data_IF_143368214299
#
_entry.id   IF_143368214299
#
_cell.length_a   1.000
_cell.length_b   1.000
_cell.length_c   1.000
_cell.angle_alpha   90.00
_cell.angle_beta   90.00
_cell.angle_gamma   90.00
#
_symmetry.space_group_name_H-M   'P 1'
#
loop_
_entity.id
_entity.type
_entity.pdbx_description
1 polymer ?
#
# COMPACT_ATOMS: atom_id res chain seq x y z
N UNK A 1 26.98 -14.37 -10.17
CA UNK A 1 26.27 -14.99 -9.51
C UNK A 1 25.19 -13.95 -8.89
N UNK A 2 23.65 -14.44 -8.74
CA UNK A 2 22.59 -12.92 -8.81
C UNK A 2 21.91 -13.20 -7.10
N UNK A 3 21.95 -12.46 -6.79
CA UNK A 3 21.28 -12.67 -4.95
C UNK A 3 19.80 -12.45 -5.22
N UNK A 4 18.45 -13.38 -5.01
CA UNK A 4 17.09 -13.44 -4.95
C UNK A 4 16.95 -13.45 -3.91
N UNK A 5 16.07 -12.81 -3.53
CA UNK A 5 15.94 -12.23 -2.39
C UNK A 5 13.87 -11.57 -2.27
N UNK A 6 13.11 -11.94 -1.19
CA UNK A 6 11.65 -11.15 -0.93
C UNK A 6 11.94 -10.14 -0.92
N UNK A 7 11.16 -9.11 -0.32
CA UNK A 7 10.75 -8.64 0.50
C UNK A 7 9.20 -8.23 0.53
N UNK A 8 8.91 -7.72 1.69
CA UNK A 8 7.52 -7.58 2.02
C UNK A 8 7.27 -7.11 3.53
N UNK A 9 6.27 -5.79 3.80
CA UNK A 9 5.84 -5.12 5.20
C UNK A 9 4.01 -6.07 5.62
N UNK A 10 4.16 -5.78 6.74
CA UNK A 10 2.56 -6.21 7.42
C UNK A 10 2.74 -4.81 8.39
N UNK A 11 1.35 -4.51 8.35
CA UNK A 11 0.69 -3.90 9.76
C UNK A 11 -0.36 -4.21 10.40
N UNK A 12 -0.53 -4.39 11.73
CA UNK A 12 -1.48 -4.47 12.26
C UNK A 12 -2.41 -3.41 12.95
N UNK A 13 -3.46 -2.96 11.59
CA UNK A 13 -4.07 -1.19 11.79
C UNK A 13 -2.93 -0.83 10.81
N UNK A 14 -3.50 -0.04 10.09
CA UNK A 14 -3.43 1.44 8.98
C UNK A 14 -3.71 2.17 9.36
N UNK A 15 -2.88 3.58 9.90
CA UNK A 15 -1.60 3.14 11.24
C UNK A 15 -1.49 2.39 12.36
N UNK A 16 -1.09 1.62 12.39
CA UNK A 16 -0.67 0.82 13.75
C UNK A 16 0.60 0.03 13.75
N UNK A 17 1.09 -0.99 14.79
CA UNK A 17 1.90 -1.57 14.73
C UNK A 17 2.28 -2.48 13.09
N UNK A 18 3.62 -1.88 12.78
CA UNK A 18 3.98 -2.34 11.61
C UNK A 18 5.26 -3.06 11.56
N UNK A 19 5.58 -4.02 10.56
CA UNK A 19 6.60 -4.34 10.22
C UNK A 19 7.34 -5.05 9.18
N UNK A 20 8.38 -5.13 8.68
CA UNK A 20 9.34 -4.80 7.50
C UNK A 20 10.01 -6.37 7.70
N UNK A 21 10.09 -7.15 6.69
CA UNK A 21 11.08 -7.94 6.57
C UNK A 21 11.62 -8.48 4.78
N UNK A 22 12.98 -8.96 4.70
CA UNK A 22 13.21 -9.23 3.66
C UNK A 22 13.51 -10.76 4.12
N UNK A 23 14.12 -11.60 2.75
CA UNK A 23 14.41 -12.81 3.52
C UNK A 23 14.90 -13.73 1.88
N UNK A 24 15.94 -13.96 2.09
CA UNK A 24 17.07 -15.11 1.09
C UNK A 24 17.10 -16.11 1.24
N UNK A 25 17.55 -16.68 2.41
CA UNK A 25 17.17 -17.93 3.00
C UNK A 25 17.51 -18.27 5.07
N UNK A 26 17.14 -19.54 5.78
CA UNK A 26 16.67 -19.21 6.73
C UNK A 26 18.57 -18.64 8.18
N UNK A 27 19.32 -18.80 7.08
CA UNK A 27 20.62 -18.00 7.32
C UNK A 27 20.92 -16.48 6.81
N UNK A 28 19.94 -15.94 6.15
CA UNK A 28 20.33 -14.86 5.37
C UNK A 28 18.88 -14.08 5.14
N UNK A 29 18.71 -12.94 6.19
CA UNK A 29 17.29 -12.28 6.66
C UNK A 29 17.19 -11.57 7.55
N UNK A 30 16.95 -10.41 7.30
CA UNK A 30 16.04 -9.85 8.49
C UNK A 30 14.77 -8.83 8.70
N UNK A 31 14.71 -8.66 9.69
CA UNK A 31 13.29 -8.03 10.04
C UNK A 31 13.25 -6.76 11.00
N UNK A 32 12.14 -6.20 10.77
CA UNK A 32 12.16 -4.87 11.71
C UNK A 32 11.26 -4.30 11.86
N UNK A 33 10.53 -3.25 12.41
CA UNK A 33 9.30 -2.59 12.53
C UNK A 33 9.23 -1.04 13.08
N UNK A 34 7.80 -0.37 13.63
CA UNK A 34 7.76 0.41 14.36
C UNK A 34 6.58 0.14 15.80
N UNK A 35 6.18 0.61 16.51
CA UNK A 35 4.95 0.96 17.25
C UNK A 35 3.76 1.28 16.27
N UNK A 36 4.38 1.99 15.98
CA UNK A 36 2.82 2.77 14.67
C UNK A 36 3.96 3.47 13.42
N UNK A 37 3.03 2.40 12.53
CA UNK A 37 3.41 2.96 10.84
C UNK A 37 2.04 1.73 10.10
N UNK A 38 2.57 2.26 8.47
CA UNK A 38 1.74 1.51 7.70
C UNK A 38 2.18 0.61 7.30
N UNK A 39 1.62 -0.32 6.06
CA UNK A 39 1.75 -1.49 5.42
C UNK A 39 3.33 -0.78 4.06
N UNK A 40 2.42 0.61 3.41
CA UNK A 40 3.22 0.99 2.52
C UNK A 40 4.93 1.62 3.49
N UNK A 41 5.15 2.12 4.72
CA UNK A 41 5.91 2.24 4.96
C UNK A 41 6.96 0.78 5.44
N UNK A 42 6.59 -0.32 5.44
CA UNK A 42 6.92 -1.82 5.99
C UNK A 42 7.33 -2.09 4.41
N UNK A 43 6.79 -2.21 3.33
CA UNK A 43 7.42 -2.80 2.16
C UNK A 43 8.38 -1.90 1.62
N UNK A 44 8.56 -0.63 1.63
CA UNK A 44 9.81 0.18 1.12
C UNK A 44 10.93 -0.15 1.95
N UNK A 45 10.75 0.10 3.41
CA UNK A 45 11.87 -0.27 4.27
C UNK A 45 12.09 -1.75 3.86
N UNK A 46 11.90 -2.85 4.08
CA UNK A 46 12.21 -4.13 3.66
C UNK A 46 12.90 -4.10 2.22
N UNK A 47 12.44 -3.50 1.28
CA UNK A 47 13.56 -3.10 0.05
C UNK A 47 14.85 -2.63 0.10
N UNK A 48 14.52 -1.02 1.50
CA UNK A 48 15.82 0.11 1.82
C UNK A 48 16.82 -0.73 2.57
N UNK A 49 16.31 -1.65 3.39
CA UNK A 49 17.29 -2.18 4.52
C UNK A 49 18.34 -3.37 3.75
N UNK A 50 17.15 -4.37 2.59
CA UNK A 50 18.07 -5.06 1.73
C UNK A 50 19.09 -4.45 0.99
N UNK A 51 18.64 -3.43 0.17
CA UNK A 51 19.90 -2.64 -0.52
C UNK A 51 21.35 -2.15 0.72
N UNK A 52 20.97 -1.55 1.69
CA UNK A 52 21.86 -1.51 2.51
C UNK A 52 22.13 -2.56 2.71
N UNK A 53 22.21 -3.74 3.23
CA UNK A 53 22.93 -5.10 4.10
C UNK A 53 23.90 -5.54 2.50
N UNK A 54 22.97 -5.50 1.49
CA UNK A 54 23.74 -5.51 0.04
C UNK A 54 24.72 -5.11 -0.53
N UNK A 55 24.41 -3.94 0.11
CA UNK A 55 25.86 -2.50 -0.47
C UNK A 55 27.21 -3.05 -0.73
N UNK A 56 27.65 -4.34 -0.16
CA UNK A 56 28.95 -4.68 -0.44
C UNK A 56 29.26 -5.55 -1.46
N UNK A 57 28.00 -6.21 -1.79
CA UNK A 57 28.19 -7.35 -2.91
C UNK A 57 28.02 -6.79 -4.17
N UNK A 58 28.59 -7.28 -4.98
CA UNK A 58 28.95 -7.03 -6.55
C UNK A 58 27.87 -7.99 -7.31
N UNK A 59 27.24 -7.95 -6.83
CA UNK A 59 26.45 -9.48 -7.53
C UNK A 59 25.05 -8.81 -7.80
N UNK A 60 24.39 -8.79 -8.71
CA UNK A 60 23.15 -7.97 -8.79
C UNK A 60 22.26 -8.80 -8.07
N UNK A 61 21.07 -7.97 -7.75
CA UNK A 61 20.03 -8.14 -7.01
C UNK A 61 18.64 -7.97 -7.73
N UNK A 62 18.15 -9.55 -7.58
CA UNK A 62 16.72 -9.95 -8.02
C UNK A 62 15.40 -9.50 -6.89
N UNK A 63 14.92 -9.01 -6.46
CA UNK A 63 13.65 -8.75 -5.79
C UNK A 63 12.65 -9.52 -5.81
N UNK A 64 11.66 -10.15 -5.32
CA UNK A 64 10.42 -10.53 -5.37
C UNK A 64 9.59 -9.75 -4.01
N UNK A 65 8.49 -9.09 -5.17
CA UNK A 65 7.51 -8.39 -3.82
C UNK A 65 6.19 -8.43 -4.42
N UNK A 66 5.23 -8.73 -3.24
CA UNK A 66 3.76 -8.59 -3.76
C UNK A 66 3.56 -7.30 -4.03
N UNK A 67 4.09 -5.85 -3.20
CA UNK A 67 4.02 -4.95 -3.47
C UNK A 67 3.52 -4.22 -4.94
N UNK A 68 3.18 -3.80 -4.93
CA UNK A 68 2.98 -3.31 -6.53
C UNK A 68 3.16 -1.47 -6.14
N UNK A 69 2.76 -1.12 -4.94
CA UNK A 69 3.10 -0.01 -4.64
C UNK A 69 4.93 0.39 -4.52
N UNK A 70 5.68 -0.15 -3.83
CA UNK A 70 6.87 -0.88 -3.68
C UNK A 70 7.88 -0.85 -5.16
N UNK A 71 7.41 -1.70 -6.07
CA UNK A 71 7.99 -1.94 -7.45
C UNK A 71 7.49 -0.47 -8.33
N UNK A 72 6.16 0.51 -7.82
CA UNK A 72 5.77 1.47 -8.82
C UNK A 72 6.97 3.04 -8.21
N UNK A 73 7.18 3.07 -6.92
CA UNK A 73 7.98 3.49 -6.01
C UNK A 73 9.21 3.79 -6.88
N UNK A 74 10.09 2.54 -6.70
CA UNK A 74 10.94 2.36 -7.44
C UNK A 74 11.53 2.27 -8.77
N UNK A 75 10.86 1.73 -9.65
CA UNK A 75 10.87 2.03 -10.50
C UNK A 75 10.26 2.57 -11.75
N UNK A 76 9.35 3.35 -11.64
CA UNK A 76 8.13 4.39 -12.03
C UNK A 76 8.79 5.91 -11.69
N UNK A 77 8.19 6.04 -10.43
CA UNK A 77 7.41 7.11 -10.23
C UNK A 77 8.75 8.18 -9.37
N UNK A 78 10.40 7.79 -9.05
CA UNK A 78 10.94 8.11 -8.20
C UNK A 78 11.85 9.32 -9.48
N UNK A 79 11.98 9.10 -10.22
CA UNK A 79 12.32 9.77 -11.83
C UNK A 79 11.39 11.26 -11.70
N UNK A 80 10.28 11.28 -11.58
CA UNK A 80 9.24 12.30 -11.80
C UNK A 80 9.22 12.81 -10.54
N UNK A 81 9.28 11.87 -9.46
CA UNK A 81 9.34 12.58 -7.79
C UNK A 81 10.63 14.01 -7.85
N UNK A 82 11.22 13.19 -8.12
CA UNK A 82 13.01 14.18 -7.95
C UNK A 82 13.03 15.21 -8.92
N UNK A 83 12.18 15.43 -10.48
CA UNK A 83 12.19 16.23 -10.85
C UNK A 83 11.40 17.53 -10.23
N UNK A 84 10.15 16.95 -9.58
CA UNK A 84 9.01 17.97 -9.04
C UNK A 84 9.94 18.61 -7.41
N UNK A 85 11.11 17.77 -6.99
CA UNK A 85 11.32 18.23 -5.56
C UNK A 85 10.66 17.85 -4.64
N UNK A 86 10.19 16.49 -5.04
CA UNK A 86 9.69 15.31 -3.88
C UNK A 86 8.27 15.46 -3.66
N UNK A 87 7.55 16.33 -4.91
CA UNK A 87 6.30 17.02 -4.37
C UNK A 87 5.52 16.47 -5.64
N UNK A 88 4.23 16.09 -5.08
CA UNK A 88 3.09 15.75 -5.74
C UNK A 88 2.64 16.80 -7.06
N UNK A 89 1.44 16.53 -7.73
CA UNK A 89 1.00 17.54 -8.45
C UNK A 89 -0.09 18.74 -7.67
N UNK A 90 -0.69 17.97 -6.55
CA UNK A 90 -1.39 19.22 -5.44
C UNK A 90 -0.07 20.11 -4.81
N UNK A 91 1.21 19.93 -4.95
CA UNK A 91 2.38 20.79 -4.26
C UNK A 91 2.97 19.96 -3.15
N UNK A 92 1.89 19.51 -2.53
CA UNK A 92 2.11 18.62 -1.19
C UNK A 92 3.60 17.45 -1.34
N UNK A 93 4.16 17.22 -0.44
CA UNK A 93 5.47 16.27 -0.49
C UNK A 93 4.38 14.74 -0.39
N UNK A 94 5.39 13.98 -1.45
CA UNK A 94 5.01 12.94 -1.55
C UNK A 94 5.38 11.60 -0.34
N UNK A 95 4.39 11.08 0.01
CA UNK A 95 4.04 10.05 1.10
C UNK A 95 5.07 9.04 1.40
N UNK A 96 5.98 9.03 2.37
CA UNK A 96 7.12 8.54 2.48
C UNK A 96 8.60 8.91 2.33
N UNK A 97 8.38 10.00 1.79
CA UNK A 97 9.65 11.24 1.30
C UNK A 97 10.53 10.44 1.49
N UNK A 98 10.75 10.32 2.52
CA UNK A 98 12.19 10.04 3.42
C UNK A 98 12.88 8.56 2.95
N UNK A 99 12.27 7.73 2.98
CA UNK A 99 12.09 6.27 2.48
C UNK A 99 12.30 6.39 0.80
N UNK A 100 11.77 7.12 0.25
CA UNK A 100 12.04 6.75 -0.96
C UNK A 100 12.80 7.36 -1.69
N UNK A 101 13.65 8.81 -0.87
CA UNK A 101 14.72 9.53 -1.50
C UNK A 101 16.12 8.66 -0.89
N UNK A 102 15.81 7.68 0.31
CA UNK A 102 17.10 6.70 0.49
C UNK A 102 16.94 5.44 -0.29
N UNK A 103 15.83 5.10 -0.49
CA UNK A 103 15.78 4.08 -2.19
C UNK A 103 16.43 4.83 -2.92
N UNK A 104 16.16 5.95 -3.46
CA UNK A 104 16.68 6.22 -4.79
C UNK A 104 18.39 6.31 -4.69
N UNK A 105 19.04 6.78 -3.44
CA UNK A 105 20.32 6.91 -3.27
C UNK A 105 20.76 5.24 -3.41
N UNK A 106 20.42 4.38 -2.68
CA UNK A 106 20.43 3.25 -1.99
C UNK A 106 20.85 2.01 -4.08
N UNK A 107 19.46 2.26 -4.93
CA UNK A 107 19.73 2.49 -6.01
C UNK A 107 20.94 2.52 -6.96
N UNK A 108 21.36 3.85 -6.68
CA UNK A 108 22.31 4.25 -7.15
C UNK A 108 23.69 3.27 -7.96
N UNK A 109 23.98 3.63 -8.86
CA UNK A 109 25.14 2.98 -9.45
C UNK A 109 24.54 0.69 -9.27
N UNK A 110 24.02 0.50 -8.50
CA UNK A 110 23.59 -1.08 -8.56
C UNK A 110 22.74 -1.46 -9.67
N UNK A 111 22.88 -2.61 -10.27
CA UNK A 111 22.07 -3.84 -10.65
C UNK A 111 20.77 -4.66 -10.36
N UNK A 112 19.72 -3.51 -10.06
CA UNK A 112 18.80 -4.27 -8.96
C UNK A 112 17.27 -4.35 -10.20
N UNK A 113 16.87 -5.72 -10.38
CA UNK A 113 15.57 -6.39 -10.42
C UNK A 113 14.69 -6.60 -9.96
N UNK A 114 12.95 -6.52 -10.27
CA UNK A 114 11.73 -6.45 -9.45
C UNK A 114 11.26 -7.12 -10.24
N UNK A 115 10.49 -8.86 -9.47
CA UNK A 115 9.76 -9.14 -9.81
C UNK A 115 8.20 -9.18 -8.93
N UNK A 116 7.22 -8.64 -9.65
CA UNK A 116 5.85 -8.89 -8.81
C UNK A 116 5.76 -10.34 -9.14
N UNK A 117 5.30 -11.17 -7.77
CA UNK A 117 4.80 -12.00 -7.39
C UNK A 117 3.32 -11.40 -6.45
N UNK A 118 2.19 -12.84 -6.93
CA UNK A 118 0.92 -12.43 -6.48
C UNK A 118 1.41 -12.94 -4.91
N UNK A 119 0.66 -12.01 -3.98
CA UNK A 119 0.21 -12.48 -2.53
C UNK A 119 -0.48 -13.58 -2.67
N UNK A 120 0.03 -14.47 -1.29
CA UNK A 120 -0.50 -15.74 -0.71
C UNK A 120 -0.26 -16.80 -1.98
N UNK A 121 0.25 -17.74 -1.66
CA UNK A 121 0.12 -19.17 -2.01
C UNK A 121 0.87 -19.83 -3.14
N UNK A 122 2.34 -20.39 -3.33
CA UNK A 122 3.26 -20.71 -3.94
C UNK A 122 4.61 -19.97 -4.41
N UNK A 123 4.45 -18.54 -3.26
CA UNK A 123 6.13 -18.09 -3.60
C UNK A 123 6.43 -18.42 -1.99
N UNK A 124 7.76 -19.43 -1.73
CA UNK A 124 8.11 -19.64 -0.53
C UNK A 124 9.19 -18.59 0.07
N UNK A 125 9.50 -17.60 -0.83
CA UNK A 125 10.81 -16.87 -0.13
C UNK A 125 9.18 -15.19 0.56
N UNK A 126 8.95 -15.25 -0.31
CA UNK A 126 8.00 -14.49 -0.16
C UNK A 126 7.09 -14.28 0.97
N UNK A 127 6.38 -15.73 1.29
CA UNK A 127 5.64 -16.36 2.52
C UNK A 127 6.77 -16.17 3.53
N UNK A 128 7.74 -16.32 3.56
CA UNK A 128 8.63 -16.37 4.49
C UNK A 128 9.33 -14.71 4.74
N UNK A 129 9.02 -14.03 4.13
CA UNK A 129 9.33 -12.65 4.30
C UNK A 129 7.90 -11.91 5.18
N UNK A 130 6.73 -12.12 4.67
CA UNK A 130 5.48 -12.00 4.69
C UNK A 130 5.36 -12.38 6.67
N UNK A 131 5.76 -13.42 6.67
CA UNK A 131 5.76 -14.56 7.92
C UNK A 131 6.52 -13.54 8.83
N UNK A 132 7.71 -12.97 8.81
CA UNK A 132 8.85 -12.31 9.27
C UNK A 132 8.56 -10.75 9.68
N UNK A 133 7.51 -10.03 8.76
CA UNK A 133 7.01 -9.02 8.91
C UNK A 133 6.16 -8.78 9.38
N UNK A 134 5.11 -9.93 9.57
CA UNK A 134 3.85 -10.14 10.46
C UNK A 134 4.29 -10.15 11.83
N UNK A 135 5.58 -10.75 12.13
CA UNK A 135 6.17 -11.45 13.41
C UNK A 135 6.47 -10.30 14.45
N UNK A 136 7.16 -9.36 13.00
CA UNK A 136 7.87 -8.14 14.22
C UNK A 136 6.69 -7.07 14.00
N UNK A 137 5.30 -6.94 12.91
CA UNK A 137 4.16 -5.75 13.78
C UNK A 137 3.79 -6.37 14.90
N UNK A 138 3.86 -7.67 15.03
CA UNK A 138 3.13 -8.65 16.03
C UNK A 138 4.11 -8.46 17.33
N UNK A 139 5.86 -8.01 17.37
CA UNK A 139 6.23 -7.87 18.65
C UNK A 139 6.01 -6.76 18.67
N UNK A 140 5.95 -5.54 18.14
CA UNK A 140 5.72 -4.01 18.68
C UNK A 140 4.06 -3.72 19.11
N UNK A 141 2.97 -5.00 18.71
CA UNK A 141 1.70 -4.53 19.41
C UNK A 141 1.80 -5.32 20.63
N UNK A 142 2.97 -6.21 21.53
CA UNK A 142 2.90 -6.76 22.74
C UNK A 142 4.11 -6.09 23.26
N UNK A 143 4.72 -4.91 23.12
CA UNK A 143 5.56 -4.29 23.49
C UNK A 143 6.87 -4.59 23.52
N UNK A 144 7.06 -6.05 22.89
CA UNK A 144 9.03 -6.42 22.63
C UNK A 144 9.53 -6.32 21.50
N UNK A 145 10.72 -6.67 21.48
CA UNK A 145 11.92 -6.32 20.78
C UNK A 145 11.47 -7.18 19.34
N UNK A 146 11.47 -7.25 18.05
CA UNK A 146 11.19 -8.00 16.93
C UNK A 146 12.66 -8.59 16.89
N UNK A 147 12.80 -9.69 16.07
CA UNK A 147 14.13 -10.37 15.90
C UNK A 147 14.22 -9.93 14.54
N UNK A 148 15.83 -9.20 14.68
CA UNK A 148 16.46 -8.82 13.91
C UNK A 148 16.70 -9.58 12.68
N UNK A 149 16.67 -10.73 12.85
CA UNK A 149 17.27 -11.83 11.95
C UNK A 149 19.14 -11.78 11.83
N UNK A 150 19.70 -12.57 11.20
CA UNK A 150 21.33 -12.73 10.97
C UNK A 150 21.63 -11.75 10.15
N UNK A 151 20.82 -11.25 9.13
CA UNK A 151 21.65 -10.35 8.43
C UNK A 151 21.82 -10.83 6.83
N UNK A 152 22.35 -10.13 6.31
CA UNK A 152 23.44 -10.32 4.99
C UNK A 152 24.90 -10.98 5.32
N UNK A 153 25.27 -11.64 5.06
CA UNK A 153 26.34 -12.50 5.62
C UNK A 153 27.59 -11.55 4.88
N UNK A 154 28.31 -10.25 5.93
CA UNK A 154 29.33 -9.75 5.40
C UNK A 154 30.60 -10.64 5.30
N UNK A 155 31.60 -10.56 3.98
CA UNK A 155 32.57 -11.43 3.86
C UNK A 155 33.49 -10.22 4.19
N UNK A 156 34.36 -10.31 5.96
CA UNK A 156 35.39 -9.51 6.48
C UNK A 156 34.50 -8.53 6.97
N UNK A 157 34.45 -8.60 8.69
CA UNK A 157 34.39 -7.66 9.09
C UNK A 157 32.62 -6.47 9.36
N UNK A 158 31.95 -6.45 10.22
CA UNK A 158 31.35 -6.07 11.12
C UNK A 158 30.21 -5.86 10.46
N UNK A 159 28.83 -6.43 10.73
CA UNK A 159 27.74 -6.61 10.16
C UNK A 159 27.21 -4.89 10.01
N UNK A 160 26.93 -4.44 9.43
CA UNK A 160 25.81 -3.35 9.36
C UNK A 160 24.48 -3.59 10.12
N UNK A 161 24.22 -2.62 11.38
CA UNK A 161 23.04 -2.47 12.07
C UNK A 161 21.89 -2.35 11.09
N UNK A 162 20.53 -2.75 11.68
CA UNK A 162 19.45 -3.28 11.01
C UNK A 162 19.41 -0.95 11.27
N UNK A 163 19.05 -0.41 10.05
CA UNK A 163 18.65 0.90 9.94
C UNK A 163 17.73 0.75 10.93
N UNK A 164 17.40 1.72 12.22
CA UNK A 164 16.53 1.89 12.77
C UNK A 164 16.28 3.83 12.66
N UNK A 165 15.15 4.14 11.90
CA UNK A 165 15.03 5.33 11.49
C UNK A 165 13.76 5.40 12.79
N UNK A 166 13.65 6.68 13.53
CA UNK A 166 13.03 6.79 14.62
C UNK A 166 12.01 7.97 14.51
N UNK A 167 10.76 7.20 14.53
CA UNK A 167 9.37 7.76 14.07
C UNK A 167 9.24 9.02 14.37
N UNK A 168 10.18 10.06 14.89
CA UNK A 168 9.20 11.23 15.23
C UNK A 168 9.82 12.03 14.27
N UNK A 169 10.30 11.98 13.05
CA UNK A 169 10.63 13.10 11.57
C UNK A 169 9.59 12.26 10.73
N UNK A 170 8.69 11.22 10.79
CA UNK A 170 8.07 10.82 9.92
C UNK A 170 6.44 11.02 9.78
N UNK A 171 6.25 11.51 10.60
CA UNK A 171 4.55 11.75 11.44
C UNK A 171 4.66 13.57 11.38
N UNK A 172 4.34 14.38 10.54
CA UNK A 172 4.03 15.84 10.05
C UNK A 172 2.33 15.42 10.70
N UNK A 173 2.35 15.72 12.02
CA UNK A 173 1.44 16.33 12.54
C UNK A 173 0.21 17.48 12.15
N UNK A 174 -0.38 18.30 11.61
CA UNK A 174 -0.61 19.50 11.22
C UNK A 174 -1.11 20.51 12.62
N UNK A 175 0.35 21.44 12.71
CA UNK A 175 0.01 22.59 14.24
C UNK A 175 -1.56 23.21 13.78
N UNK A 176 -1.59 23.05 15.29
CA UNK A 176 -3.50 23.84 15.77
C UNK A 176 -2.97 24.98 16.01
N UNK A 177 -3.56 26.23 14.96
CA UNK A 177 -3.88 27.14 14.59
C UNK A 177 -4.06 27.93 13.47
N UNK A 178 -5.18 28.29 13.34
CA UNK A 178 -5.78 29.23 12.78
C UNK A 178 -7.58 29.28 12.43
N UNK A 179 -8.42 29.39 13.04
CA UNK A 179 -9.50 30.01 12.86
C UNK A 179 -9.87 31.06 12.73
N UNK A 180 -10.27 30.98 10.96
CA UNK A 180 -10.58 32.24 10.14
C UNK A 180 -10.49 32.45 8.97
N UNK A 181 -11.23 31.53 8.23
CA UNK A 181 -10.82 31.41 6.43
C UNK A 181 -12.60 30.77 6.27
N UNK A 182 -12.85 31.70 5.16
CA UNK A 182 -14.36 31.39 4.38
C UNK A 182 -14.37 29.72 3.79
N UNK A 183 -15.77 29.90 3.70
CA UNK A 183 -16.30 28.74 2.81
C UNK A 183 -15.89 27.77 1.44
N UNK A 184 -15.14 28.68 0.96
CA UNK A 184 -14.47 28.06 -0.53
C UNK A 184 -13.44 27.17 -0.24
N UNK A 185 -13.43 26.77 0.96
CA UNK A 185 -12.17 25.77 0.67
C UNK A 185 -12.58 24.60 1.29
N UNK A 186 -12.88 24.22 0.14
CA UNK A 186 -12.95 22.50 -0.11
C UNK A 186 -11.57 22.10 -0.36
N UNK A 187 -11.17 20.97 0.16
CA UNK A 187 -9.54 20.91 0.03
C UNK A 187 -9.32 20.53 -1.55
N UNK A 188 -8.51 20.61 -2.43
CA UNK A 188 -8.18 20.12 -3.57
C UNK A 188 -7.47 18.95 -3.80
N UNK A 189 -7.57 18.07 -4.49
CA UNK A 189 -8.04 16.78 -4.52
C UNK A 189 -6.63 16.48 -5.15
N UNK A 190 -5.97 15.12 -4.01
CA UNK A 190 -4.28 14.23 -4.24
C UNK A 190 -4.37 13.86 -5.88
N UNK A 191 -4.80 14.06 -6.26
CA UNK A 191 -4.65 13.82 -7.67
C UNK A 191 -4.86 14.60 -9.27
N UNK A 192 -5.04 16.23 -8.90
CA UNK A 192 -5.05 17.29 -10.36
C UNK A 192 -4.16 17.79 -10.80
N UNK A 193 -3.46 17.07 -11.74
CA UNK A 193 -2.09 18.35 -12.75
C UNK A 193 -1.36 17.14 -13.24
N UNK A 194 -1.07 16.84 -14.51
CA UNK A 194 -0.35 16.65 -15.65
C UNK A 194 0.57 15.23 -15.64
N UNK A 195 -0.23 14.56 -16.47
CA UNK A 195 0.90 13.42 -17.46
C UNK A 195 1.75 14.53 -18.44
N UNK A 196 2.83 13.67 -19.23
CA UNK A 196 2.87 12.53 -20.28
C UNK A 196 2.80 10.95 -20.21
N UNK A 197 2.13 10.24 -20.35
CA UNK A 197 2.62 8.68 -20.78
C UNK A 197 3.82 8.00 -19.99
N UNK A 198 2.87 6.87 -19.32
CA UNK A 198 4.08 6.01 -19.36
C UNK A 198 2.63 4.69 -18.77
N UNK A 199 2.47 3.76 -19.48
CA UNK A 199 1.22 2.51 -19.56
C UNK A 199 1.57 1.75 -18.51
N UNK A 200 0.44 1.57 -17.96
CA UNK A 200 -0.09 0.14 -17.36
C UNK A 200 0.42 -0.06 -15.58
N UNK A 201 -0.93 -0.30 -14.77
CA UNK A 201 -2.25 0.05 -15.61
C UNK A 201 -3.48 0.56 -13.84
N UNK A 202 -4.25 1.70 -14.46
CA UNK A 202 -5.82 2.33 -13.84
C UNK A 202 -6.30 1.31 -13.06
N UNK A 203 -6.52 0.32 -13.29
CA UNK A 203 -7.29 -1.32 -13.16
C UNK A 203 -6.59 -1.76 -11.38
N UNK A 204 -5.42 -1.96 -11.44
CA UNK A 204 -4.49 -1.52 -10.04
C UNK A 204 -5.42 -0.64 -8.87
N UNK A 205 -4.70 0.19 -9.36
CA UNK A 205 -5.19 1.51 -8.52
C UNK A 205 -6.88 1.32 -8.22
N UNK A 206 -7.54 1.03 -8.80
CA UNK A 206 -9.31 1.21 -9.02
C UNK A 206 -9.42 -0.38 -7.77
N UNK A 207 -8.58 -1.68 -8.29
CA UNK A 207 -8.20 -2.83 -7.07
C UNK A 207 -8.27 -2.13 -5.52
N UNK A 208 -7.50 -1.43 -5.59
CA UNK A 208 -6.74 -0.87 -4.62
C UNK A 208 -7.82 -0.35 -3.62
N UNK A 209 -8.66 0.94 -4.48
CA UNK A 209 -9.81 1.63 -3.99
C UNK A 209 -10.48 0.94 -3.64
N UNK A 210 -10.93 0.07 -4.16
CA UNK A 210 -11.95 -1.57 -3.72
C UNK A 210 -11.76 -2.10 -2.34
N UNK A 211 -10.53 -2.74 -2.09
CA UNK A 211 -9.67 -2.98 -0.70
C UNK A 211 -10.10 -2.23 0.42
N UNK A 212 -9.71 -0.66 -0.21
CA UNK A 212 -10.07 0.84 1.29
C UNK A 212 -10.96 0.69 1.36
N UNK A 213 -11.80 0.67 0.67
CA UNK A 213 -13.85 1.27 0.58
C UNK A 213 -14.50 -0.10 1.41
N UNK A 214 -13.85 -1.10 1.73
CA UNK A 214 -13.96 -2.58 2.36
C UNK A 214 -12.98 -2.77 3.44
N UNK A 215 -12.07 -1.92 3.73
CA UNK A 215 -11.59 -2.05 5.15
C UNK A 215 -11.87 -1.46 6.45
N UNK A 216 -11.54 -1.22 7.74
CA UNK A 216 -11.96 -0.47 8.68
C UNK A 216 -11.55 0.90 8.36
N UNK A 217 -11.28 0.99 7.87
CA UNK A 217 -10.62 2.96 7.68
C UNK A 217 -11.41 3.38 7.71
N UNK A 218 -12.66 3.22 6.20
CA UNK A 218 -13.19 4.36 6.48
C UNK A 218 -14.44 4.39 6.76
N UNK A 219 -14.94 3.63 8.48
CA UNK A 219 -15.61 3.61 9.44
C UNK A 219 -15.10 4.80 10.22
N UNK A 220 -13.91 5.17 10.18
CA UNK A 220 -13.37 6.13 11.07
C UNK A 220 -12.97 7.46 10.41
N UNK A 221 -13.67 7.43 9.13
CA UNK A 221 -13.80 9.00 8.49
C UNK A 221 -14.65 8.99 6.77
N UNK A 222 -15.81 8.70 7.35
CA UNK A 222 -16.81 9.09 6.21
C UNK A 222 -17.15 9.80 5.80
N UNK A 223 -16.36 11.35 5.77
CA UNK A 223 -16.18 12.22 4.23
C UNK A 223 -15.32 11.39 3.09
N UNK A 224 -14.22 10.27 3.63
CA UNK A 224 -13.32 9.90 2.62
C UNK A 224 -14.10 8.81 2.32
N UNK A 225 -14.50 7.85 2.72
CA UNK A 225 -15.94 7.03 2.02
C UNK A 225 -16.85 7.69 1.34
N UNK A 226 -17.79 8.82 1.54
CA UNK A 226 -18.33 9.48 0.97
C UNK A 226 -17.63 9.95 -0.69
N UNK A 227 -16.25 10.40 -0.29
CA UNK A 227 -15.03 11.11 -1.85
C UNK A 227 -15.25 10.15 -2.87
N UNK A 228 -14.97 8.68 -2.45
CA UNK A 228 -14.80 7.75 -3.46
C UNK A 228 -15.95 7.38 -4.43
N UNK A 229 -17.69 7.61 -3.60
CA UNK A 229 -18.63 7.26 -4.09
C UNK A 229 -18.94 8.44 -5.30
N UNK A 230 -19.27 7.64 -6.53
CA UNK A 230 -20.00 8.89 -7.17
C UNK A 230 -21.26 9.18 -6.59
N UNK A 231 -21.63 10.62 -6.82
CA UNK A 231 -22.96 11.23 -6.65
C UNK A 231 -23.95 10.16 -6.67
N UNK A 232 -24.05 9.65 -8.01
CA UNK A 232 -25.08 8.86 -7.83
C UNK A 232 -25.10 7.22 -8.01
N UNK A 233 -23.98 7.02 -6.90
CA UNK A 233 -23.82 5.80 -6.46
C UNK A 233 -25.18 5.52 -5.88
N UNK A 234 -25.01 3.75 -6.19
CA UNK A 234 -25.65 2.96 -5.40
C UNK A 234 -25.03 1.38 -4.88
N UNK A 235 -25.89 0.62 -4.30
CA UNK A 235 -25.75 -0.53 -4.11
C UNK A 235 -26.65 -1.50 -3.80
N UNK A 236 -27.00 -2.64 -4.40
CA UNK A 236 -27.56 -3.68 -4.38
C UNK A 236 -27.13 -4.83 -3.47
N UNK A 237 -28.41 -5.03 -2.25
CA UNK A 237 -27.64 -6.47 -1.20
C UNK A 237 -28.11 -7.62 -1.89
N UNK A 238 -27.19 -8.10 -1.30
CA UNK A 238 -28.18 -10.05 -1.49
C UNK A 238 -29.46 -10.45 -1.59
N UNK A 239 -30.06 -9.54 -0.64
CA UNK A 239 -31.45 -9.48 -0.32
C UNK A 239 -31.94 -8.83 -1.02
N UNK A 240 -31.91 -8.15 -2.26
CA UNK A 240 -32.31 -6.64 -3.57
C UNK A 240 -32.89 -5.37 -2.95
N UNK A 241 -31.96 -4.98 -1.29
CA UNK A 241 -32.30 -3.87 -1.00
C UNK A 241 -31.08 -3.35 -1.75
N UNK A 242 -31.18 -1.47 -1.62
CA UNK A 242 -30.47 -0.85 -1.98
C UNK A 242 -30.36 0.45 -1.04
N UNK A 243 -28.72 0.85 -1.36
CA UNK A 243 -27.77 1.78 -0.39
C UNK A 243 -27.80 2.03 -1.84
N UNK A 244 -28.23 3.94 -0.65
CA UNK A 244 -27.09 5.08 -1.95
C UNK A 244 -26.34 5.92 -1.02
N UNK A 245 -26.04 6.67 -1.75
CA UNK A 245 -24.59 7.54 -1.27
C UNK A 245 -25.21 8.39 -0.30
N UNK A 246 -26.28 8.88 -0.26
CA UNK A 246 -27.44 9.66 1.11
C UNK A 246 -27.57 8.78 2.24
N UNK A 247 -27.30 7.38 2.29
CA UNK A 247 -27.58 6.84 3.34
C UNK A 247 -26.11 6.56 4.26
N UNK A 248 -24.65 6.90 3.25
CA UNK A 248 -23.38 6.67 3.92
C UNK A 248 -23.30 8.22 4.45
N UNK A 249 -23.59 9.29 3.52
CA UNK A 249 -23.19 10.61 4.30
C UNK A 249 -24.20 10.81 5.21
N UNK A 250 -25.23 10.48 5.45
CA UNK A 250 -26.51 10.63 6.81
C UNK A 250 -25.82 9.44 7.84
N UNK A 251 -24.68 8.65 7.76
CA UNK A 251 -24.12 7.17 8.80
C UNK A 251 -25.06 6.60 9.10
N UNK A 252 -26.32 6.73 8.37
CA UNK A 252 -27.27 5.52 8.50
C UNK A 252 -26.34 4.28 8.08
N UNK A 253 -25.77 4.55 6.72
CA UNK A 253 -25.44 3.26 5.98
C UNK A 253 -23.84 3.21 6.88
N UNK A 254 -23.09 2.09 7.18
CA UNK A 254 -21.56 1.41 7.35
C UNK A 254 -21.15 1.12 6.70
N UNK A 255 -19.48 1.23 6.71
CA UNK A 255 -18.91 0.47 5.52
C UNK A 255 -18.93 -1.50 5.92
N UNK A 256 -19.14 -2.23 5.12
CA UNK A 256 -19.29 -3.81 4.66
C UNK A 256 -17.59 -3.87 5.22
N UNK A 257 -17.25 -4.06 6.15
CA UNK A 257 -15.83 -4.46 6.68
C UNK A 257 -15.69 -6.06 6.34
N UNK A 258 -14.75 -6.41 5.70
CA UNK A 258 -14.79 -7.68 4.56
C UNK A 258 -13.17 -7.85 3.91
N UNK A 259 -12.56 -8.86 3.85
CA UNK A 259 -11.86 -8.85 3.23
C UNK A 259 -11.84 -9.16 1.64
N UNK A 260 -11.55 -8.44 1.13
CA UNK A 260 -11.51 -8.62 -0.36
C UNK A 260 -10.53 -9.34 -1.30
N UNK A 261 -11.17 -10.41 -2.17
CA UNK A 261 -9.73 -11.27 -3.16
C UNK A 261 -10.27 -10.95 -4.49
N UNK A 262 -9.44 -9.91 -5.27
CA UNK A 262 -10.26 -9.59 -6.65
C UNK A 262 -9.59 -10.90 -7.36
N UNK A 263 -10.89 -11.04 -8.16
CA UNK A 263 -11.12 -12.40 -8.97
C UNK A 263 -10.59 -11.89 -10.48
N UNK A 264 -11.08 -10.97 -11.14
CA UNK A 264 -11.59 -10.27 -12.59
C UNK A 264 -11.34 -8.92 -12.26
N UNK A 265 -10.66 -7.84 -12.67
CA UNK A 265 -10.83 -6.57 -13.35
C UNK A 265 -10.69 -6.65 -14.39
N UNK A 266 -11.42 -5.27 -15.20
CA UNK A 266 -11.21 -5.37 -16.70
C UNK A 266 -11.83 -4.07 -17.02
N UNK A 267 -11.42 -3.71 -17.98
CA UNK A 267 -10.99 -2.25 -18.25
C UNK A 267 -12.56 -2.56 -19.55
N UNK A 268 -13.51 -1.65 -19.09
CA UNK A 268 -14.42 -1.23 -19.95
C UNK A 268 -14.37 0.03 -21.06
N UNK A 269 -13.66 1.01 -20.83
CA UNK A 269 -13.56 2.12 -21.23
C UNK A 269 -12.20 2.39 -20.78
N UNK A 270 -11.29 3.74 -21.47
CA UNK A 270 -10.70 4.66 -20.66
C UNK A 270 -10.78 4.89 -18.81
N UNK A 271 -11.94 5.10 -19.13
CA UNK A 271 -12.19 6.07 -17.80
C UNK A 271 -13.55 5.13 -16.85
N UNK A 272 -13.64 3.87 -17.28
CA UNK A 272 -14.40 2.22 -16.36
C UNK A 272 -13.87 1.57 -16.63
N UNK A 273 -13.87 1.24 -15.11
CA UNK A 273 -13.28 -0.23 -14.73
C UNK A 273 -14.05 -1.24 -13.97
N UNK A 274 -14.53 -2.45 -14.47
CA UNK A 274 -15.29 -3.15 -13.85
C UNK A 274 -14.12 -4.02 -13.09
N UNK A 275 -14.97 -4.65 -11.90
CA UNK A 275 -14.18 -5.42 -10.50
C UNK A 275 -14.96 -6.69 -10.29
N UNK A 276 -14.49 -7.82 -10.10
CA UNK A 276 -15.34 -9.04 -9.64
C UNK A 276 -14.36 -9.49 -8.15
N UNK A 277 -15.02 -9.51 -7.43
CA UNK A 277 -14.23 -9.95 -6.31
C UNK A 277 -14.89 -10.74 -5.12
N UNK A 278 -14.34 -11.86 -4.49
CA UNK A 278 -14.47 -12.69 -3.34
C UNK A 278 -14.51 -11.77 -1.98
N UNK A 279 -15.60 -11.17 -1.42
CA UNK A 279 -15.86 -10.73 -0.24
C UNK A 279 -15.83 -11.46 1.00
N UNK A 280 -15.00 -12.39 1.96
CA UNK A 280 -15.16 -12.96 3.21
C UNK A 280 -15.20 -12.16 4.02
N UNK A 281 -16.41 -12.41 4.66
CA UNK A 281 -16.94 -11.53 6.09
C UNK A 281 -17.17 -13.33 7.07
N UNK A 282 -16.31 -13.08 8.19
CA UNK A 282 -16.34 -13.92 9.45
C UNK A 282 -16.25 -15.66 8.60
N UNK A 283 -17.38 -16.30 8.36
CA UNK A 283 -17.53 -17.30 7.81
C UNK A 283 -18.63 -17.71 6.40
N UNK A 284 -18.89 -16.94 5.75
CA UNK A 284 -19.79 -16.52 4.65
C UNK A 284 -19.07 -15.56 3.65
N UNK A 285 -19.27 -16.16 2.27
CA UNK A 285 -18.21 -15.90 0.99
C UNK A 285 -19.45 -15.31 -0.14
N UNK A 286 -19.10 -13.85 -0.15
CA UNK A 286 -19.93 -13.19 -1.47
C UNK A 286 -19.12 -12.94 -2.42
N UNK A 287 -20.05 -13.19 -3.82
CA UNK A 287 -18.77 -12.23 -4.83
C UNK A 287 -19.63 -11.00 -4.82
N UNK A 288 -18.73 -9.59 -5.19
CA UNK A 288 -19.38 -8.96 -5.36
C UNK A 288 -18.64 -8.18 -6.75
N UNK A 289 -19.42 -7.07 -7.45
CA UNK A 289 -19.38 -6.85 -8.76
C UNK A 289 -19.26 -5.43 -8.62
N UNK A 290 -18.29 -4.49 -8.82
CA UNK A 290 -18.19 -2.95 -8.66
C UNK A 290 -17.94 -2.42 -9.92
N UNK A 291 -18.50 -1.29 -10.47
CA UNK A 291 -18.22 -0.71 -11.58
C UNK A 291 -17.16 0.96 -11.15
N UNK A 292 -16.59 0.86 -11.48
CA UNK A 292 -15.49 2.49 -11.04
C UNK A 292 -15.08 3.44 -12.32
N UNK A 293 -15.57 4.63 -12.19
CA UNK A 293 -15.74 5.73 -13.36
C UNK A 293 -14.53 6.21 -12.52
N UNK A 294 -13.90 7.49 -13.76
CA UNK A 294 -12.89 8.24 -13.41
C UNK A 294 -13.49 9.40 -14.28
N UNK A 295 -14.14 10.64 -13.09
CA UNK A 295 -14.72 12.30 -13.29
C UNK A 295 -13.25 12.98 -12.84
N UNK A 296 -13.25 14.04 -13.63
CA UNK A 296 -12.09 14.84 -13.37
C UNK A 296 -10.74 14.58 -12.90
N UNK A 297 -10.24 13.92 -12.89
CA UNK A 297 -8.88 12.74 -12.73
C UNK A 297 -8.91 11.73 -11.42
N UNK A 298 -10.29 11.73 -10.87
CA UNK A 298 -10.38 10.59 -9.50
C UNK A 298 -11.24 9.58 -10.09
N UNK A 299 -10.66 8.21 -9.47
CA UNK A 299 -11.21 7.11 -9.40
C UNK A 299 -12.68 7.11 -8.46
N UNK A 300 -14.27 6.70 -9.31
CA UNK A 300 -15.22 6.54 -7.85
C UNK A 300 -15.87 5.49 -8.41
N UNK A 301 -16.44 4.96 -7.63
CA UNK A 301 -17.23 3.34 -7.61
C UNK A 301 -18.94 4.29 -7.73
N UNK A 302 -19.18 3.73 -8.70
CA UNK A 302 -20.70 4.09 -9.09
C UNK A 302 -21.41 3.19 -9.41
N UNK A 303 -21.33 2.23 -8.63
CA UNK A 303 -22.04 0.84 -8.35
C UNK A 303 -21.26 -0.44 -7.87
N UNK A 304 -21.88 -1.34 -7.08
CA UNK A 304 -21.76 -2.09 -6.15
C UNK A 304 -23.23 -2.95 -6.54
N UNK A 305 -22.51 -4.74 -6.38
CA UNK A 305 -23.42 -6.06 -6.42
C UNK A 305 -23.23 -6.79 -5.92
N UNK A 306 -23.81 -7.15 -4.30
CA UNK A 306 -23.44 -8.41 -3.51
C UNK A 306 -24.63 -9.67 -4.19
N UNK A 307 -24.04 -10.52 -4.37
CA UNK A 307 -24.21 -11.68 -4.54
C UNK A 307 -23.79 -12.83 -3.80
N UNK A 308 -24.81 -13.83 -3.19
CA UNK A 308 -24.49 -14.89 -2.23
C UNK A 308 -23.22 -15.71 -3.33
N UNK A 309 -22.16 -16.48 -2.41
CA UNK A 309 -21.40 -17.01 -3.56
C UNK A 309 -22.00 -18.69 -2.70
N UNK A 310 -22.75 -19.37 -3.98
CA UNK A 310 -23.64 -20.65 -3.64
C UNK A 310 -22.41 -21.81 -3.27
#
# INVERSE_FOLDING_TARGET
MTITAAADGSSLGNPGPAGWAWYVDDDCWASGGWPRGTNNMGELMAVLDLLHQTAHADEPLHVLCDSQYAINVISKWTKGWKKKGWKKADGKPVLNVDLVKALDEAMQGRDVTFEWVRGHNGHNLNEAADTRARAAATAYQQGREPDAGPGFPVTGGVAAAPVVTEPDDLVTEPDEEESDLPEDYLQPDLFSGAEPELDLPEIDQVAELERWLHSAEPAEDPTQWAGLLHPGWFRVRADGSLDHRGDVLSGVLSPDVCTLDIVEARRLRPDEVLLLSRATQATTATLRTALWVRENTQWQQRFEQVTPEL
#
